data_IF_510828198957
#
_entry.id   IF_510828198957
#
_cell.length_a   1.000
_cell.length_b   1.000
_cell.length_c   1.000
_cell.angle_alpha   90.00
_cell.angle_beta   90.00
_cell.angle_gamma   90.00
#
_symmetry.space_group_name_H-M   'P 1'
#
loop_
_entity.id
_entity.type
_entity.pdbx_description
1 polymer ?
#
# COMPACT_ATOMS: atom_id res chain seq x y z
N UNK A 1 17.13 -19.55 -14.57
CA UNK A 1 16.34 -18.93 -15.28
C UNK A 1 15.84 -18.02 -14.06
N UNK A 2 15.64 -16.82 -14.49
CA UNK A 2 14.52 -15.85 -13.39
C UNK A 2 13.81 -15.08 -14.15
N UNK A 3 12.60 -14.55 -13.46
CA UNK A 3 11.47 -13.46 -13.70
C UNK A 3 11.87 -12.85 -14.40
N UNK A 4 12.70 -11.99 -13.64
CA UNK A 4 13.55 -10.65 -14.39
C UNK A 4 14.67 -10.12 -14.43
N UNK A 5 15.69 -11.43 -14.12
CA UNK A 5 17.19 -11.11 -14.22
C UNK A 5 17.49 -13.12 -14.58
N UNK A 6 18.23 -13.36 -15.91
CA UNK A 6 18.07 -14.49 -16.21
C UNK A 6 19.45 -15.25 -15.40
N UNK A 7 20.30 -14.19 -15.09
CA UNK A 7 21.39 -14.74 -14.44
C UNK A 7 22.44 -13.39 -13.73
N UNK A 8 22.59 -13.55 -12.47
CA UNK A 8 23.85 -12.60 -11.78
C UNK A 8 24.44 -13.38 -10.40
N UNK A 9 25.66 -12.77 -11.02
CA UNK A 9 26.80 -13.00 -10.02
C UNK A 9 27.36 -12.24 -9.00
N UNK A 10 26.63 -10.81 -8.98
CA UNK A 10 27.11 -9.42 -8.29
C UNK A 10 25.64 -9.23 -7.24
N UNK A 11 25.63 -8.24 -6.66
CA UNK A 11 24.41 -7.40 -5.93
C UNK A 11 23.40 -7.13 -6.98
N UNK A 12 22.29 -7.52 -6.90
CA UNK A 12 21.21 -6.92 -7.19
C UNK A 12 19.94 -6.25 -6.36
N UNK A 13 19.64 -5.11 -6.51
CA UNK A 13 18.73 -4.29 -6.08
C UNK A 13 17.51 -4.10 -7.05
N UNK A 14 16.53 -5.01 -6.66
CA UNK A 14 14.93 -4.76 -7.51
C UNK A 14 14.23 -4.34 -6.74
N UNK A 15 13.33 -3.48 -7.16
CA UNK A 15 12.31 -2.36 -6.64
C UNK A 15 11.33 -2.47 -7.08
N UNK A 16 9.60 -2.16 -6.28
CA UNK A 16 9.00 -1.82 -7.01
C UNK A 16 8.25 -2.75 -8.77
N UNK A 17 8.53 -3.79 -8.14
CA UNK A 17 8.31 -4.81 -9.41
C UNK A 17 7.37 -6.14 -9.20
N UNK A 18 6.97 -6.54 -10.30
CA UNK A 18 6.39 -8.21 -9.85
C UNK A 18 6.44 -8.81 -11.12
N UNK A 19 6.01 -9.96 -11.05
CA UNK A 19 6.30 -11.55 -11.66
C UNK A 19 5.11 -12.21 -11.59
N UNK A 20 5.07 -12.34 -13.21
CA UNK A 20 3.36 -13.04 -13.55
C UNK A 20 3.70 -13.97 -14.32
N UNK A 21 5.01 -14.71 -14.70
CA UNK A 21 5.43 -15.36 -15.63
C UNK A 21 4.98 -16.64 -15.15
N UNK A 22 4.29 -17.70 -16.05
CA UNK A 22 4.26 -19.19 -16.09
C UNK A 22 5.63 -19.87 -15.81
N UNK A 23 5.88 -20.62 -15.34
CA UNK A 23 7.19 -21.43 -14.71
C UNK A 23 7.19 -23.11 -14.70
N UNK A 24 5.91 -23.15 -15.32
CA UNK A 24 5.30 -24.80 -15.57
C UNK A 24 6.20 -25.59 -16.39
N UNK A 25 6.76 -25.01 -17.34
CA UNK A 25 7.94 -25.62 -17.69
C UNK A 25 9.14 -25.61 -17.62
N UNK A 26 9.39 -25.02 -16.56
CA UNK A 26 11.04 -24.98 -16.22
C UNK A 26 11.32 -25.37 -15.52
N UNK A 27 12.70 -25.76 -15.55
CA UNK A 27 13.50 -26.86 -14.44
C UNK A 27 13.70 -26.14 -12.93
N UNK A 28 13.38 -26.14 -12.06
CA UNK A 28 12.80 -25.30 -10.81
C UNK A 28 14.33 -25.63 -10.34
N UNK A 29 15.41 -26.51 -10.47
CA UNK A 29 16.69 -26.57 -9.77
C UNK A 29 17.54 -25.65 -10.17
N UNK A 30 17.54 -24.75 -11.76
CA UNK A 30 18.00 -23.54 -11.80
C UNK A 30 17.91 -22.49 -11.90
N UNK A 31 16.35 -22.22 -11.25
CA UNK A 31 15.75 -20.58 -11.34
C UNK A 31 15.43 -20.08 -10.20
N UNK A 32 15.23 -18.97 -10.15
CA UNK A 32 14.40 -18.16 -8.99
C UNK A 32 13.06 -17.38 -9.24
N UNK A 33 12.32 -16.83 -8.35
CA UNK A 33 11.53 -16.22 -9.26
C UNK A 33 11.58 -14.63 -9.85
N UNK A 34 12.77 -13.99 -9.42
CA UNK A 34 12.88 -13.13 -9.65
C UNK A 34 14.46 -12.79 -10.43
N UNK A 35 15.16 -13.38 -9.84
CA UNK A 35 16.56 -13.27 -10.06
C UNK A 35 17.47 -14.78 -9.98
N UNK A 36 17.58 -15.02 -11.08
CA UNK A 36 18.41 -16.64 -11.49
C UNK A 36 19.92 -16.06 -10.38
N UNK A 37 20.32 -16.60 -9.35
CA UNK A 37 21.86 -16.11 -8.92
C UNK A 37 22.61 -18.05 -7.96
N UNK A 38 23.61 -17.68 -7.68
CA UNK A 38 24.05 -19.02 -6.95
C UNK A 38 24.61 -18.51 -5.44
N UNK A 39 23.58 -16.90 -5.08
CA UNK A 39 23.71 -16.83 -3.85
C UNK A 39 22.66 -15.60 -3.65
N UNK A 40 21.52 -16.45 -3.09
CA UNK A 40 20.28 -15.54 -2.77
C UNK A 40 20.37 -14.55 -1.66
N UNK A 41 21.06 -14.07 -0.90
CA UNK A 41 21.99 -13.03 -0.07
C UNK A 41 22.51 -11.65 -1.29
N UNK A 42 22.70 -11.85 -2.01
CA UNK A 42 23.04 -11.18 -2.99
C UNK A 42 22.13 -10.46 -3.99
N UNK A 43 20.62 -11.05 -3.72
CA UNK A 43 19.73 -10.16 -4.63
C UNK A 43 18.50 -9.48 -3.35
N UNK A 44 18.42 -8.42 -3.51
CA UNK A 44 17.53 -7.40 -2.43
C UNK A 44 16.33 -7.04 -2.97
N UNK A 45 15.22 -6.90 -2.27
CA UNK A 45 13.90 -7.12 -3.05
C UNK A 45 13.43 -5.90 -2.16
N UNK A 46 12.93 -5.18 -2.64
CA UNK A 46 11.97 -4.01 -1.84
C UNK A 46 10.24 -3.59 -2.91
N UNK A 47 9.45 -3.89 -1.93
CA UNK A 47 7.87 -3.19 -2.62
C UNK A 47 7.87 -4.27 -3.60
N UNK A 48 7.85 -5.64 -3.39
CA UNK A 48 8.17 -6.60 -4.78
C UNK A 48 7.33 -7.79 -4.74
N UNK A 49 6.40 -8.45 -6.13
CA UNK A 49 5.09 -9.34 -5.64
C UNK A 49 5.27 -9.94 -7.08
N UNK A 50 4.55 -10.84 -6.42
CA UNK A 50 4.83 -12.66 -7.64
C UNK A 50 3.50 -13.15 -7.35
N UNK A 51 2.79 -14.03 -8.42
CA UNK A 51 1.98 -14.85 -8.66
C UNK A 51 2.51 -15.91 -8.52
N UNK A 52 3.25 -16.88 -9.43
CA UNK A 52 3.53 -17.85 -9.51
C UNK A 52 5.05 -17.72 -9.12
N UNK A 53 5.33 -19.09 -8.21
CA UNK A 53 6.94 -19.12 -7.59
C UNK A 53 7.67 -20.22 -8.62
N UNK A 54 9.25 -19.66 -8.72
CA UNK A 54 10.07 -20.26 -9.66
C UNK A 54 10.88 -21.28 -8.21
N UNK A 55 11.15 -22.31 -7.87
CA UNK A 55 11.81 -22.36 -6.26
C UNK A 55 11.42 -21.70 -5.80
N UNK A 56 12.26 -21.70 -4.93
CA UNK A 56 12.69 -20.66 -3.52
C UNK A 56 12.41 -19.20 -3.73
N UNK A 57 11.72 -18.32 -3.68
CA UNK A 57 11.75 -16.35 -3.44
C UNK A 57 12.84 -15.95 -3.20
N UNK A 58 13.59 -15.14 -3.03
CA UNK A 58 14.25 -14.36 -2.37
C UNK A 58 13.45 -13.50 -1.68
N UNK A 59 14.30 -13.19 -0.48
CA UNK A 59 13.32 -12.28 0.54
C UNK A 59 12.87 -11.23 -0.02
N UNK A 60 12.22 -10.44 0.81
CA UNK A 60 11.61 -8.98 0.50
C UNK A 60 10.30 -9.26 -0.66
N UNK A 61 9.77 -9.91 -1.37
CA UNK A 61 8.91 -10.21 -2.45
C UNK A 61 7.78 -10.98 -1.51
N UNK A 62 6.56 -10.94 -1.92
CA UNK A 62 4.87 -10.91 -1.30
C UNK A 62 4.17 -11.78 -2.67
N UNK A 63 3.99 -12.79 -2.19
CA UNK A 63 3.05 -13.14 -2.68
C UNK A 63 1.62 -12.79 -3.14
N UNK A 64 1.30 -12.89 -4.25
CA UNK A 64 -0.57 -12.38 -4.20
C UNK A 64 -1.11 -13.19 -5.46
N UNK A 65 -2.33 -13.50 -4.93
CA UNK A 65 -3.47 -14.13 -5.95
C UNK A 65 -3.86 -13.23 -7.26
N UNK A 66 -3.78 -14.02 -8.25
CA UNK A 66 -4.98 -13.70 -9.41
C UNK A 66 -6.11 -12.15 -9.62
N UNK A 67 -6.53 -12.51 -8.30
CA UNK A 67 -7.74 -12.05 -7.98
C UNK A 67 -7.27 -10.15 -7.03
N UNK A 68 -5.85 -10.26 -6.08
CA UNK A 68 -5.48 -9.27 -5.98
C UNK A 68 -4.60 -8.27 -7.14
N UNK A 69 -3.75 -9.03 -8.04
CA UNK A 69 -3.57 -8.63 -9.16
C UNK A 69 -4.50 -7.94 -10.12
N UNK A 70 -6.01 -8.73 -10.57
CA UNK A 70 -6.85 -7.97 -11.22
C UNK A 70 -7.82 -6.95 -10.78
N UNK A 71 -7.49 -7.00 -9.22
CA UNK A 71 -8.57 -6.01 -8.09
C UNK A 71 -8.00 -4.57 -7.75
N UNK A 72 -6.24 -4.66 -8.55
CA UNK A 72 -5.73 -3.27 -8.43
C UNK A 72 -4.90 -3.23 -7.52
N UNK A 73 -5.03 -3.85 -6.57
CA UNK A 73 -4.10 -4.41 -4.99
C UNK A 73 -2.53 -4.05 -5.12
N UNK A 74 -2.01 -4.74 -6.18
CA UNK A 74 -0.68 -4.31 -6.31
C UNK A 74 -0.56 -3.49 -7.23
N UNK A 75 -1.36 -2.93 -8.11
CA UNK A 75 -0.92 -1.66 -8.42
C UNK A 75 -0.73 -1.07 -7.75
N UNK A 76 -1.76 -0.57 -6.86
CA UNK A 76 -1.70 0.50 -5.73
C UNK A 76 -0.44 0.43 -5.06
N UNK A 77 -0.61 -0.86 -4.58
CA UNK A 77 1.23 -1.39 -3.62
C UNK A 77 2.24 -1.03 -4.25
N UNK A 78 2.24 -0.99 -5.54
CA UNK A 78 3.92 -0.90 -6.28
C UNK A 78 3.81 0.95 -6.03
N UNK A 79 2.82 1.64 -5.71
CA UNK A 79 3.05 3.24 -5.83
C UNK A 79 3.52 3.52 -4.74
N UNK A 80 2.46 2.94 -3.48
CA UNK A 80 2.05 3.44 -2.22
C UNK A 80 3.88 3.63 -1.40
N UNK A 81 4.69 2.71 -2.04
CA UNK A 81 5.97 2.94 -1.29
C UNK A 81 7.47 4.19 -2.64
N UNK A 82 6.71 4.71 -3.04
CA UNK A 82 7.51 5.92 -4.09
C UNK A 82 7.03 7.61 -3.51
N UNK A 83 8.34 7.47 -2.56
CA UNK A 83 8.64 8.78 -1.34
C UNK A 83 8.75 9.98 -2.34
N UNK A 84 8.94 10.08 -3.78
CA UNK A 84 9.03 11.54 -4.55
C UNK A 84 7.85 11.89 -5.22
N UNK A 85 6.67 10.79 -5.12
CA UNK A 85 5.26 11.01 -5.59
C UNK A 85 4.98 10.57 -7.28
N UNK A 86 6.51 9.96 -7.34
CA UNK A 86 6.27 9.76 -9.43
C UNK A 86 5.20 8.49 -9.41
N UNK A 87 4.69 8.79 -9.94
CA UNK A 87 3.60 7.00 -10.52
C UNK A 87 4.48 6.39 -11.94
N UNK A 88 4.76 4.99 -11.77
CA UNK A 88 4.76 3.99 -12.30
C UNK A 88 4.10 3.05 -13.43
N UNK A 89 3.49 2.46 -11.86
CA UNK A 89 2.08 2.04 -11.83
C UNK A 89 0.41 2.16 -12.68
N UNK A 90 0.11 1.87 -13.32
CA UNK A 90 -1.58 1.94 -14.17
C UNK A 90 -2.07 0.45 -14.00
N UNK A 91 -3.24 0.69 -14.34
CA UNK A 91 -4.40 -0.22 -14.00
C UNK A 91 -6.03 -0.35 -14.33
N UNK A 92 -6.24 -0.58 -15.60
CA UNK A 92 -7.83 -0.14 -16.05
C UNK A 92 -8.34 -1.69 -15.34
N UNK A 93 -9.03 -1.21 -14.31
CA UNK A 93 -9.86 -2.54 -13.53
C UNK A 93 -11.14 -3.16 -14.12
N UNK A 94 -11.14 -4.23 -14.15
CA UNK A 94 -11.95 -4.47 -15.22
C UNK A 94 -11.72 -4.63 -16.55
N UNK A 95 -10.41 -4.56 -16.87
CA UNK A 95 -10.52 -4.75 -18.07
C UNK A 95 -8.67 -5.22 -18.36
N UNK A 96 -7.84 -4.49 -17.29
CA UNK A 96 -6.53 -5.19 -17.02
C UNK A 96 -6.50 -5.88 -16.28
N UNK A 97 -5.63 -7.24 -16.36
CA UNK A 97 -5.54 -8.01 -14.98
C UNK A 97 -4.28 -7.86 -14.09
N UNK A 98 -3.37 -7.00 -14.83
CA UNK A 98 -2.29 -6.87 -14.08
C UNK A 98 -1.92 -5.60 -14.45
N UNK A 99 -1.15 -4.92 -13.64
CA UNK A 99 -0.67 -3.29 -13.74
C UNK A 99 0.34 -3.35 -15.08
N UNK A 100 0.14 -2.51 -15.67
CA UNK A 100 1.47 -1.63 -16.91
C UNK A 100 1.66 -0.31 -16.60
N UNK A 101 2.93 0.42 -17.46
CA UNK A 101 3.46 1.29 -17.29
C UNK A 101 2.71 2.56 -17.96
N UNK A 102 1.62 2.62 -18.08
CA UNK A 102 0.77 3.37 -18.39
C UNK A 102 -0.76 2.97 -18.62
N UNK A 103 -1.65 3.77 -18.66
CA UNK A 103 -3.54 3.98 -18.11
C UNK A 103 -3.54 4.50 -17.14
N UNK A 104 -4.60 3.96 -16.44
CA UNK A 104 -5.31 4.63 -15.13
C UNK A 104 -4.72 4.77 -13.89
N UNK A 105 -4.66 5.65 -13.13
CA UNK A 105 -4.35 5.00 -11.35
C UNK A 105 -5.36 4.54 -11.03
N UNK A 106 -4.97 3.61 -10.07
CA UNK A 106 -5.44 2.73 -9.15
C UNK A 106 -5.47 3.66 -7.62
N UNK A 107 -6.64 3.77 -7.58
CA UNK A 107 -6.60 4.53 -5.58
C UNK A 107 -7.01 3.35 -4.90
N UNK A 108 -7.24 3.94 -3.67
CA UNK A 108 -7.81 2.61 -2.34
C UNK A 108 -8.35 3.51 -1.94
N UNK A 109 -9.65 4.26 -1.80
CA UNK A 109 -10.27 5.39 -1.18
C UNK A 109 -11.62 4.71 -1.35
N UNK A 110 -12.38 5.62 -0.21
CA UNK A 110 -14.02 4.98 0.40
C UNK A 110 -14.87 4.46 -0.93
N UNK A 111 -15.40 3.47 -1.06
CA UNK A 111 -17.16 3.50 -1.85
C UNK A 111 -18.37 3.44 -0.59
N UNK A 112 -18.80 4.64 -1.00
CA UNK A 112 -20.43 5.32 -0.84
C UNK A 112 -21.67 3.59 -1.06
N UNK A 113 -21.11 3.33 -1.75
CA UNK A 113 -22.29 2.19 -2.17
C UNK A 113 -21.63 0.95 -1.38
N UNK A 114 -20.51 0.62 -0.76
CA UNK A 114 -20.01 -0.46 -0.33
C UNK A 114 -19.88 -0.40 1.12
N UNK A 115 -19.61 0.96 1.49
CA UNK A 115 -19.06 1.49 3.08
C UNK A 115 -18.00 0.96 3.71
N UNK A 116 -16.87 0.90 2.66
CA UNK A 116 -16.04 0.48 2.58
C UNK A 116 -14.87 1.06 1.76
N UNK A 117 -13.44 0.89 2.27
CA UNK A 117 -12.14 1.26 1.45
C UNK A 117 -12.20 0.64 0.02
N UNK A 118 -11.66 0.50 -1.39
CA UNK A 118 -11.81 -0.15 -2.34
C UNK A 118 -10.40 0.37 -3.48
N UNK A 119 -10.21 -0.59 -3.44
CA UNK A 119 -9.17 -0.41 -5.52
C UNK A 119 -10.68 0.06 -6.16
N UNK A 120 -10.26 1.32 -6.42
CA UNK A 120 -10.93 1.86 -7.63
C UNK A 120 -10.24 3.12 -8.99
N UNK A 121 -10.39 2.73 -10.05
CA UNK A 121 -9.45 3.87 -11.04
C UNK A 121 -10.66 5.33 -10.79
N UNK A 122 -11.94 5.52 -9.73
CA UNK A 122 -11.99 6.86 -9.81
C UNK A 122 -11.63 7.45 -8.03
N UNK A 123 -10.81 8.00 -7.90
CA UNK A 123 -11.01 8.01 -6.39
C UNK A 123 -12.24 9.07 -5.90
N UNK A 124 -12.83 8.60 -4.60
CA UNK A 124 -13.84 9.28 -4.09
C UNK A 124 -13.52 9.86 -2.62
N UNK A 125 -13.93 10.94 -2.37
CA UNK A 125 -13.57 11.27 -1.21
C UNK A 125 -14.47 10.83 -0.23
N UNK A 126 -13.76 10.88 1.37
CA UNK A 126 -14.83 10.14 2.59
C UNK A 126 -15.37 11.64 3.03
N UNK A 127 -17.38 11.58 2.55
CA UNK A 127 -17.80 12.43 3.25
C UNK A 127 -18.57 12.35 4.12
N UNK A 128 -19.21 13.10 5.37
CA UNK A 128 -20.04 12.37 6.54
C UNK A 128 -19.00 11.18 7.17
N UNK A 129 -18.18 11.68 7.86
CA UNK A 129 -17.06 10.69 8.58
C UNK A 129 -18.14 9.82 9.60
N UNK A 130 -17.90 8.66 9.88
CA UNK A 130 -18.29 8.06 10.85
C UNK A 130 -17.27 7.91 11.86
N UNK A 131 -16.73 7.69 12.98
CA UNK A 131 -15.62 8.05 14.02
C UNK A 131 -15.99 6.41 14.85
N UNK A 132 -14.73 5.91 15.13
CA UNK A 132 -14.91 4.03 15.72
C UNK A 132 -13.80 4.82 15.98
N UNK A 133 -13.77 5.13 17.86
CA UNK A 133 -12.58 5.63 18.50
C UNK A 133 -12.23 6.77 18.46
N UNK A 134 -12.97 7.41 17.69
CA UNK A 134 -12.42 8.91 16.72
C UNK A 134 -11.35 8.88 15.84
N UNK A 135 -11.39 7.58 14.95
CA UNK A 135 -10.84 7.65 13.49
C UNK A 135 -11.67 7.03 12.73
N UNK A 136 -11.94 7.54 11.68
CA UNK A 136 -12.79 7.55 10.53
C UNK A 136 -11.71 6.25 9.48
N UNK A 137 -12.53 4.60 9.61
CA UNK A 137 -11.88 3.52 9.07
C UNK A 137 -11.70 4.01 7.53
N UNK A 138 -12.43 4.76 6.73
CA UNK A 138 -12.22 5.13 5.04
C UNK A 138 -11.18 6.08 5.28
N UNK A 139 -11.13 7.03 5.55
CA UNK A 139 -9.93 7.77 5.24
C UNK A 139 -8.89 8.48 6.32
N UNK A 140 -9.06 7.54 7.48
CA UNK A 140 -8.02 7.70 8.81
C UNK A 140 -7.90 9.24 9.26
N UNK A 141 -8.99 9.71 9.18
CA UNK A 141 -8.87 11.41 9.99
C UNK A 141 -9.40 11.22 10.84
N UNK A 142 -8.75 12.01 11.91
CA UNK A 142 -9.25 12.22 13.45
C UNK A 142 -10.20 12.68 13.44
N UNK A 143 -11.23 12.27 14.75
CA UNK A 143 -12.16 13.16 15.06
C UNK A 143 -11.65 14.77 16.00
N UNK A 144 -12.25 15.65 15.32
CA UNK A 144 -11.79 16.96 15.78
C UNK A 144 -12.58 16.89 17.74
N UNK A 145 -11.85 17.09 18.65
CA UNK A 145 -12.79 17.42 19.86
C UNK A 145 -13.53 18.42 20.06
N UNK A 146 -14.43 18.54 20.74
CA UNK A 146 -15.19 19.30 21.14
C UNK A 146 -14.56 20.49 22.17
N UNK A 147 -15.04 21.74 21.90
CA UNK A 147 -14.42 22.64 22.20
C UNK A 147 -15.31 23.43 23.18
N UNK A 148 -15.09 23.67 24.20
CA UNK A 148 -16.04 23.88 25.68
C UNK A 148 -15.17 24.78 26.71
N UNK A 149 -15.83 26.22 26.38
CA UNK A 149 -14.93 27.07 26.75
C UNK A 149 -13.60 27.50 26.80
N UNK A 150 -13.06 27.39 25.58
CA UNK A 150 -11.36 27.37 25.06
C UNK A 150 -10.66 26.05 26.00
N UNK A 151 -11.19 25.13 26.28
CA UNK A 151 -11.02 24.14 26.36
C UNK A 151 -11.47 22.95 25.61
N UNK A 152 -10.53 22.01 24.76
CA UNK A 152 -10.90 21.33 24.08
C UNK A 152 -10.90 19.68 24.76
N UNK A 153 -12.12 18.90 24.87
CA UNK A 153 -12.26 18.11 25.42
C UNK A 153 -11.77 17.04 24.76
N UNK A 154 -11.10 15.89 25.51
CA UNK A 154 -10.45 14.49 24.71
C UNK A 154 -11.40 13.75 25.08
N UNK A 155 -12.20 12.83 24.55
CA UNK A 155 -13.09 12.00 24.88
C UNK A 155 -12.50 10.05 23.89
N UNK A 156 -11.35 10.38 23.11
CA UNK A 156 -11.10 9.26 22.61
C UNK A 156 -9.64 9.38 21.95
N UNK A 157 -9.27 8.37 21.50
CA UNK A 157 -7.92 8.13 20.90
C UNK A 157 -7.75 8.88 20.15
N UNK A 158 -8.52 9.06 18.68
CA UNK A 158 -8.83 10.28 17.85
C UNK A 158 -8.37 11.58 17.75
N UNK A 159 -9.43 11.91 19.39
CA UNK A 159 -9.30 13.25 19.72
C UNK A 159 -7.43 13.40 20.07
N UNK A 160 -7.02 12.55 20.67
CA UNK A 160 -5.75 12.98 21.37
C UNK A 160 -4.78 13.01 19.90
N UNK A 161 -4.79 12.11 19.27
CA UNK A 161 -3.91 12.09 17.96
C UNK A 161 -4.16 13.69 17.24
N UNK A 162 -5.48 13.52 16.89
CA UNK A 162 -5.80 15.06 15.96
C UNK A 162 -5.37 16.23 16.83
N UNK A 163 -5.05 16.27 18.04
CA UNK A 163 -4.87 17.41 19.13
C UNK A 163 -3.05 17.60 18.99
N UNK A 164 -2.24 16.34 18.93
CA UNK A 164 -1.16 16.76 18.46
C UNK A 164 -0.92 16.78 17.52
N UNK A 165 -1.49 16.76 16.73
CA UNK A 165 -1.15 17.19 15.22
C UNK A 165 -1.31 18.57 15.05
N UNK A 166 -2.62 19.32 15.89
CA UNK A 166 -3.09 20.66 16.10
C UNK A 166 -1.86 21.47 16.44
N UNK A 167 -1.23 20.65 17.73
CA UNK A 167 -0.10 21.93 18.30
C UNK A 167 1.00 21.46 17.52
N UNK A 168 1.40 20.46 16.90
CA UNK A 168 2.62 20.22 15.90
C UNK A 168 2.35 21.26 14.45
N UNK A 169 0.99 22.15 14.31
CA UNK A 169 1.08 22.56 13.23
C UNK A 169 1.36 24.28 13.76
N UNK A 170 1.41 24.38 14.67
CA UNK A 170 1.86 25.64 15.54
C UNK A 170 0.46 26.02 16.73
N UNK A 171 -0.53 25.47 16.73
CA UNK A 171 -1.05 26.33 17.54
C UNK A 171 -1.08 25.77 19.06
N UNK A 172 0.20 26.38 19.39
CA UNK A 172 0.84 26.05 21.17
C UNK A 172 0.06 26.35 22.03
N UNK A 173 -0.48 27.34 21.89
CA UNK A 173 -1.73 28.28 22.83
C UNK A 173 -3.41 27.96 23.20
N UNK A 174 -2.96 27.08 23.60
CA UNK A 174 -4.49 26.23 23.65
C UNK A 174 -4.38 25.43 24.79
N UNK A 175 -5.55 25.11 25.42
CA UNK A 175 -5.62 24.17 26.60
C UNK A 175 -6.55 22.53 26.31
N UNK A 176 -6.33 21.72 27.01
CA UNK A 176 -7.37 20.30 26.58
C UNK A 176 -7.12 20.05 28.14
N UNK A 177 -8.58 18.76 28.05
CA UNK A 177 -8.71 17.96 29.13
C UNK A 177 -8.88 16.70 28.66
N UNK A 178 -8.54 15.50 29.09
CA UNK A 178 -9.31 14.35 28.99
C UNK A 178 -10.31 13.81 29.87
N UNK A 179 -11.07 13.49 28.85
CA UNK A 179 -12.17 13.58 29.59
C UNK A 179 -13.18 11.79 29.73
N UNK A 180 -11.93 11.16 28.97
CA UNK A 180 -12.56 9.32 29.07
C UNK A 180 -11.17 9.20 30.14
N UNK A 181 -11.97 8.16 30.84
CA UNK A 181 -10.79 7.16 31.44
C UNK A 181 -9.65 5.73 30.92
#
# INVERSE_FOLDING_TARGET
CGGLIGWTSGNSNISNSYVVADFSQIDSTNGNTFSRTNSKSKVNLTNCYYLNELNETQDGANKKSEEQFAKGEVCYLLNSKVTDGSQAWYQKLGTDNYPKLSGETVYYSYDPNQGKKVYSNTYTECTGHIFINGICPYCDEYETPTLVDGVYQLSNYGNLVWFSQYIDSGNNRVNAVLTAD
#
